data_IF_979433137571
#
_entry.id   IF_979433137571
#
_cell.length_a   1.000
_cell.length_b   1.000
_cell.length_c   1.000
_cell.angle_alpha   90.00
_cell.angle_beta   90.00
_cell.angle_gamma   90.00
#
_symmetry.space_group_name_H-M   'P 1'
#
loop_
_entity.id
_entity.type
_entity.pdbx_description
1 polymer ?
#
# COMPACT_ATOMS: atom_id res chain seq x y z
N UNK A 1 -17.13 20.94 1.73
CA UNK A 1 -16.87 19.36 1.38
C UNK A 1 -15.73 19.46 0.45
N UNK A 2 -14.83 18.58 1.02
CA UNK A 2 -13.39 18.58 0.67
C UNK A 2 -13.34 17.80 -0.58
N UNK A 3 -13.28 17.99 -1.78
CA UNK A 3 -13.40 17.17 -2.98
C UNK A 3 -12.15 15.90 -2.89
N UNK A 4 -12.75 14.96 -2.90
CA UNK A 4 -11.93 13.70 -2.84
C UNK A 4 -11.85 12.74 -4.30
N UNK A 5 -12.67 13.74 -5.15
CA UNK A 5 -13.16 13.23 -6.78
C UNK A 5 -12.34 13.16 -7.88
N UNK A 6 -11.17 14.06 -7.55
CA UNK A 6 -9.90 14.15 -8.76
C UNK A 6 -8.79 13.44 -8.65
N UNK A 7 -8.53 13.03 -7.53
CA UNK A 7 -7.25 12.13 -7.25
C UNK A 7 -7.46 11.01 -7.55
N UNK A 8 -8.78 10.16 -7.12
CA UNK A 8 -9.54 8.80 -6.88
C UNK A 8 -9.19 8.80 -8.75
N UNK A 9 -10.03 9.48 -9.29
CA UNK A 9 -10.04 9.40 -11.04
C UNK A 9 -8.65 9.65 -11.36
N UNK A 10 -7.53 10.17 -10.84
CA UNK A 10 -6.23 9.83 -11.69
C UNK A 10 -5.36 8.63 -11.51
N UNK A 11 -5.83 8.04 -10.09
CA UNK A 11 -5.07 6.75 -10.11
C UNK A 11 -5.88 5.64 -10.72
N UNK A 12 -7.08 5.90 -11.87
CA UNK A 12 -7.47 5.04 -12.58
C UNK A 12 -8.24 3.49 -11.94
N UNK A 13 -8.28 3.97 -10.30
CA UNK A 13 -8.78 2.86 -9.75
C UNK A 13 -10.29 1.75 -10.24
N UNK A 14 -9.81 0.85 -10.42
CA UNK A 14 -10.87 -0.32 -10.88
C UNK A 14 -11.88 -0.71 -10.18
N UNK A 15 -13.16 0.56 -10.46
CA UNK A 15 -14.04 0.56 -9.32
C UNK A 15 -14.76 -0.31 -9.11
N UNK A 16 -15.07 -1.83 -9.66
CA UNK A 16 -15.25 -3.03 -10.12
C UNK A 16 -14.48 -4.30 -9.50
N UNK A 17 -13.01 -3.96 -9.31
CA UNK A 17 -12.00 -5.09 -8.72
C UNK A 17 -11.66 -4.91 -7.45
N UNK A 18 -11.43 -5.70 -6.62
CA UNK A 18 -10.76 -5.64 -5.31
C UNK A 18 -9.06 -5.25 -5.76
N UNK A 19 -8.92 -5.06 -4.77
CA UNK A 19 -7.66 -4.26 -4.37
C UNK A 19 -6.91 -4.39 -2.88
N UNK A 20 -5.65 -4.49 -2.97
CA UNK A 20 -4.48 -4.42 -1.17
C UNK A 20 -3.98 -3.30 -1.28
N UNK A 21 -3.92 -2.79 -0.13
CA UNK A 21 -3.31 -1.06 0.06
C UNK A 21 -2.07 -1.86 1.12
N UNK A 22 -1.02 -1.38 0.75
CA UNK A 22 0.33 -1.95 1.72
C UNK A 22 0.86 -0.85 1.59
N UNK A 23 1.45 0.12 3.11
CA UNK A 23 1.97 0.85 3.33
C UNK A 23 2.86 -0.22 4.42
N UNK A 24 4.50 0.40 3.72
CA UNK A 24 5.57 0.23 3.96
C UNK A 24 6.61 1.49 4.61
N UNK A 25 6.62 1.19 5.75
CA UNK A 25 7.14 2.23 6.64
C UNK A 25 8.39 2.24 6.59
N UNK A 26 9.66 2.74 6.41
CA UNK A 26 11.02 2.26 6.72
C UNK A 26 11.85 3.48 7.03
N UNK A 27 11.49 4.72 7.31
CA UNK A 27 12.53 5.91 7.59
C UNK A 27 12.97 6.29 9.43
N UNK A 28 12.07 7.26 9.62
CA UNK A 28 12.40 6.90 11.02
C UNK A 28 11.73 6.14 12.27
N UNK A 29 11.06 5.02 11.56
CA UNK A 29 10.37 4.06 12.10
C UNK A 29 11.49 2.70 12.61
N UNK A 30 12.39 2.58 11.36
CA UNK A 30 13.34 1.24 11.65
C UNK A 30 14.58 1.40 12.62
N UNK A 31 14.42 2.64 13.75
CA UNK A 31 15.89 2.77 14.56
C UNK A 31 15.49 3.82 15.89
N UNK A 32 14.19 4.24 16.14
CA UNK A 32 13.74 5.24 17.38
C UNK A 32 13.59 5.13 18.28
N UNK A 33 11.97 4.17 18.27
CA UNK A 33 11.36 3.69 19.24
C UNK A 33 11.91 2.74 20.07
N UNK A 34 12.25 2.91 21.37
CA UNK A 34 12.42 1.71 22.32
C UNK A 34 11.41 0.54 22.72
N UNK A 35 10.34 0.84 22.29
CA UNK A 35 9.58 -0.30 22.02
C UNK A 35 9.48 -1.02 20.85
N UNK A 36 10.54 -1.97 20.70
CA UNK A 36 10.19 -3.18 19.88
C UNK A 36 9.71 -3.83 18.54
N UNK A 37 9.74 -2.81 17.79
CA UNK A 37 9.73 -1.91 16.41
C UNK A 37 10.87 -2.52 15.31
N UNK A 38 11.12 -3.88 15.53
CA UNK A 38 12.20 -4.38 13.79
C UNK A 38 11.07 -4.42 12.99
N UNK A 39 11.61 -3.83 12.25
CA UNK A 39 11.32 -3.70 10.73
C UNK A 39 11.36 -4.63 10.12
N UNK A 40 9.82 -5.60 9.61
CA UNK A 40 9.73 -6.30 8.93
C UNK A 40 10.57 -6.63 8.03
N UNK A 41 10.82 -7.25 7.33
CA UNK A 41 12.03 -7.78 5.93
C UNK A 41 10.86 -7.04 4.69
N UNK A 42 10.96 -6.55 3.74
CA UNK A 42 10.24 -6.42 2.21
C UNK A 42 9.65 -7.93 1.74
N UNK A 43 10.27 -9.45 2.52
CA UNK A 43 10.01 -10.31 1.86
C UNK A 43 8.79 -10.80 2.85
N UNK A 44 8.63 -10.17 4.23
CA UNK A 44 7.36 -10.29 4.81
C UNK A 44 5.83 -9.67 4.83
N UNK A 45 6.31 -8.07 3.97
CA UNK A 45 5.43 -7.86 3.35
C UNK A 45 4.51 -8.34 2.18
N UNK A 46 5.98 -8.81 1.25
CA UNK A 46 5.32 -9.43 -0.05
C UNK A 46 4.31 -10.50 0.21
N UNK A 47 5.10 -11.43 1.24
CA UNK A 47 4.02 -12.29 1.47
C UNK A 47 2.51 -12.42 2.06
N UNK A 48 2.63 -11.61 2.33
CA UNK A 48 1.11 -11.03 3.30
C UNK A 48 0.42 -10.17 2.11
N UNK A 49 1.30 -9.61 1.40
CA UNK A 49 0.87 -8.41 0.61
C UNK A 49 -0.14 -9.80 -0.42
N UNK A 50 0.62 -10.62 -1.01
CA UNK A 50 0.24 -12.13 -1.96
C UNK A 50 -1.00 -12.76 -1.45
N UNK A 51 -0.70 -13.37 0.38
CA UNK A 51 -1.39 -14.00 0.89
C UNK A 51 -3.26 -13.30 0.43
N UNK A 52 -2.95 -11.65 0.94
CA UNK A 52 -3.94 -10.55 0.81
C UNK A 52 -4.86 -10.77 -0.43
N UNK A 53 -4.05 -10.69 -1.77
CA UNK A 53 -4.14 -10.49 -2.90
C UNK A 53 -5.10 -11.84 -3.41
N UNK A 54 -4.33 -13.15 -3.11
CA UNK A 54 -4.84 -14.08 -3.52
C UNK A 54 -6.37 -14.47 -2.79
N UNK A 55 -6.41 -14.39 -1.42
CA UNK A 55 -7.68 -14.74 -0.71
C UNK A 55 -8.98 -13.60 -1.02
N UNK A 56 -8.40 -12.33 -1.50
CA UNK A 56 -9.46 -11.07 -2.13
C UNK A 56 -9.66 -10.82 -3.86
N UNK A 57 -8.92 -12.45 -4.70
CA UNK A 57 -8.53 -12.32 -5.98
C UNK A 57 -8.72 -10.86 -6.86
N UNK A 58 -7.78 -9.98 -6.06
CA UNK A 58 -7.12 -8.78 -6.41
C UNK A 58 -5.42 -9.21 -6.80
N UNK A 59 -5.53 -8.27 -8.12
CA UNK A 59 -4.49 -8.25 -9.39
C UNK A 59 -3.87 -7.71 -9.18
N UNK A 60 -4.29 -6.02 -8.05
CA UNK A 60 -3.34 -5.02 -7.53
C UNK A 60 -3.03 -4.62 -6.48
N UNK A 61 -1.91 -4.56 -6.02
CA UNK A 61 -1.29 -4.00 -4.50
C UNK A 61 -1.14 -2.87 -4.86
N UNK A 62 -1.56 -1.72 -4.18
CA UNK A 62 -1.27 -0.57 -3.96
C UNK A 62 0.12 -0.34 -2.95
N UNK A 63 0.95 -0.20 -3.01
CA UNK A 63 2.30 0.00 -2.24
C UNK A 63 2.66 1.34 -2.04
N UNK A 64 2.87 2.01 -1.00
CA UNK A 64 3.35 3.31 -0.32
C UNK A 64 4.07 3.02 0.16
N UNK A 65 5.46 3.93 0.61
CA UNK A 65 6.85 3.60 1.25
C UNK A 65 7.27 5.42 1.06
N UNK A 66 8.27 5.65 1.99
CA UNK A 66 9.11 6.29 1.85
C UNK A 66 10.59 6.18 1.95
N UNK A 67 10.47 4.74 1.42
CA UNK A 67 11.75 4.26 1.17
C UNK A 67 11.66 3.76 -0.12
N UNK A 68 13.57 4.59 -0.73
CA UNK A 68 13.48 4.37 -2.38
C UNK A 68 13.73 2.50 -2.89
N UNK A 69 14.39 2.09 -2.11
CA UNK A 69 14.67 0.59 -2.01
C UNK A 69 13.87 -0.15 -2.06
N UNK A 70 12.60 -0.17 -1.00
CA UNK A 70 11.27 -0.20 -1.17
C UNK A 70 10.76 -0.55 -2.14
N UNK A 71 10.69 0.79 -2.55
CA UNK A 71 9.73 0.93 -4.05
C UNK A 71 10.20 0.15 -5.08
N UNK A 72 11.89 0.00 -5.10
CA UNK A 72 12.60 -0.30 -6.81
C UNK A 72 12.10 -2.17 -6.20
N UNK A 73 12.16 -2.31 -4.97
CA UNK A 73 11.97 -3.81 -4.66
C UNK A 73 11.05 -4.47 -5.53
N UNK A 74 9.59 -3.79 -4.33
CA UNK A 74 8.13 -4.00 -5.19
C UNK A 74 7.84 -3.65 -6.46
N UNK A 75 8.03 -2.61 -6.98
CA UNK A 75 8.50 -2.18 -8.52
C UNK A 75 9.08 -3.94 -9.49
N UNK A 76 10.17 -4.39 -8.72
CA UNK A 76 10.41 -5.58 -9.47
C UNK A 76 9.38 -6.62 -9.44
N UNK A 77 8.87 -6.83 -8.65
CA UNK A 77 7.80 -7.94 -8.18
C UNK A 77 6.77 -8.10 -9.23
N UNK A 78 6.39 -7.13 -9.80
CA UNK A 78 5.37 -7.19 -10.85
C UNK A 78 5.21 -8.33 -11.67
N UNK A 79 3.94 -8.77 -11.73
CA UNK A 79 3.70 -10.07 -12.92
C UNK A 79 2.77 -10.31 -13.68
N UNK A 80 2.73 -10.68 -14.51
CA UNK A 80 0.93 -10.23 -15.69
C UNK A 80 0.05 -10.62 -14.35
N UNK A 81 0.57 -11.60 -13.79
CA UNK A 81 -0.54 -12.36 -12.60
C UNK A 81 -1.03 -11.32 -11.08
N UNK A 82 -0.35 -10.33 -10.87
CA UNK A 82 -0.15 -9.28 -9.96
C UNK A 82 0.58 -8.51 -10.24
N UNK A 83 0.10 -7.44 -10.03
CA UNK A 83 0.99 -6.15 -9.82
C UNK A 83 1.65 -5.11 -8.51
N UNK A 84 2.22 -4.56 -8.29
CA UNK A 84 2.68 -3.42 -7.65
C UNK A 84 2.79 -2.61 -7.44
N UNK A 85 1.90 -1.65 -7.74
CA UNK A 85 1.44 -0.58 -8.50
C UNK A 85 2.07 0.62 -7.24
N UNK A 86 3.15 1.63 -7.47
CA UNK A 86 3.81 2.61 -6.25
C UNK A 86 2.45 3.70 -6.31
N UNK A 87 2.47 4.31 -5.12
CA UNK A 87 1.60 5.50 -4.82
C UNK A 87 2.74 6.71 -4.33
N UNK A 88 2.46 7.50 -5.10
CA UNK A 88 3.35 9.08 -4.67
C UNK A 88 3.25 9.20 -3.20
N UNK A 89 4.23 10.45 -2.78
CA UNK A 89 3.50 10.99 -1.42
C UNK A 89 2.35 11.75 -1.16
N UNK A 90 1.97 12.01 -2.61
CA UNK A 90 0.62 13.20 -2.66
C UNK A 90 -0.55 12.16 -2.56
N UNK A 91 -0.39 11.09 -3.42
CA UNK A 91 -1.51 10.01 -3.23
C UNK A 91 -1.67 9.11 -2.09
N UNK A 92 -0.43 8.90 -1.37
CA UNK A 92 -0.51 8.19 0.23
C UNK A 92 -1.43 9.02 1.42
N UNK A 93 -0.84 10.54 1.15
CA UNK A 93 -1.41 10.94 2.26
C UNK A 93 -3.11 11.53 2.36
N UNK A 94 -3.66 11.16 0.84
CA UNK A 94 -4.93 11.21 0.40
C UNK A 94 -5.72 9.59 0.90
N UNK A 95 -5.19 8.84 0.06
CA UNK A 95 -5.68 7.09 0.87
C UNK A 95 -5.43 6.87 2.25
N UNK A 96 -4.76 7.60 3.31
CA UNK A 96 -4.54 7.67 4.26
C UNK A 96 -6.05 8.54 5.12
N UNK A 97 -6.48 9.52 4.54
CA UNK A 97 -7.50 10.01 4.98
C UNK A 97 -8.91 9.63 4.09
N UNK A 98 -8.76 9.43 3.15
CA UNK A 98 -10.33 8.23 2.28
C UNK A 98 -10.26 7.64 3.26
N UNK A 99 -9.72 6.26 3.14
CA UNK A 99 -9.88 4.79 3.94
C UNK A 99 -10.00 5.22 5.48
N UNK A 100 -10.34 6.42 6.40
CA UNK A 100 -10.93 6.52 7.47
C UNK A 100 -12.64 6.41 7.04
N UNK A 101 -13.42 5.95 6.22
CA UNK A 101 -14.50 5.38 6.35
C UNK A 101 -14.98 3.79 5.94
N UNK A 102 -14.18 3.29 6.05
CA UNK A 102 -14.47 2.38 6.39
C UNK A 102 -12.98 1.33 7.11
N UNK A 103 -13.25 1.21 8.30
CA UNK A 103 -12.54 0.64 9.49
C UNK A 103 -13.29 0.35 10.52
N UNK A 104 -14.05 -0.73 10.05
CA UNK A 104 -15.12 -1.83 11.47
C UNK A 104 -14.57 -1.21 12.36
N UNK A 105 -15.20 -0.72 13.17
CA UNK A 105 -15.38 -1.18 14.82
C UNK A 105 -15.95 -2.14 14.62
N UNK A 106 -15.40 -2.88 15.48
CA UNK A 106 -16.18 -4.16 15.72
C UNK A 106 -15.24 -4.71 17.13
#
# INVERSE_FOLDING_TARGET
>A
EYQVSTALEQLAWPSDEPVVGLHVRRGDACGTVPRGGHCRSLAAYEAEARRMADHLEARVVYVATDDVDAAAYFRALSTDSLRFALLDDTLMHRATLGAGRSMIEG
#
